data_IF_228673410864
#
_entry.id   IF_228673410864
#
_cell.length_a   1.000
_cell.length_b   1.000
_cell.length_c   1.000
_cell.angle_alpha   90.00
_cell.angle_beta   90.00
_cell.angle_gamma   90.00
#
_symmetry.space_group_name_H-M   'P 1'
#
loop_
_entity.id
_entity.type
_entity.pdbx_description
1 polymer ?
#
# COMPACT_ATOMS: atom_id res chain seq x y z
N UNK A 1 40.42 16.42 45.69
CA UNK A 1 40.59 16.79 44.34
C UNK A 1 39.92 15.51 43.16
N UNK A 2 40.24 14.05 43.78
CA UNK A 2 39.93 12.94 43.03
C UNK A 2 38.44 12.67 43.18
N UNK A 3 38.13 13.26 44.28
CA UNK A 3 36.13 13.63 44.35
C UNK A 3 35.20 13.83 43.35
N UNK A 4 35.95 15.35 42.85
CA UNK A 4 35.05 16.03 42.03
C UNK A 4 35.58 15.79 40.54
N UNK A 5 36.77 15.03 40.22
CA UNK A 5 36.96 14.67 38.82
C UNK A 5 36.25 13.29 38.84
N UNK A 6 36.01 12.43 39.79
CA UNK A 6 35.19 11.65 39.02
C UNK A 6 33.88 11.54 39.18
N UNK A 7 32.96 12.42 39.98
CA UNK A 7 31.67 13.03 39.58
C UNK A 7 31.64 13.54 38.32
N UNK A 8 32.52 14.78 37.97
CA UNK A 8 32.65 14.92 36.20
C UNK A 8 32.59 13.97 35.02
N UNK A 9 33.68 12.93 35.66
CA UNK A 9 33.86 11.67 34.15
C UNK A 9 32.10 10.74 34.89
N UNK A 10 31.98 10.42 35.37
CA UNK A 10 30.31 10.16 35.37
C UNK A 10 29.32 10.72 34.85
N UNK A 11 29.03 11.99 35.59
CA UNK A 11 28.04 12.75 34.57
C UNK A 11 28.44 12.86 33.54
N UNK A 12 29.34 13.36 32.87
CA UNK A 12 29.83 13.00 31.36
C UNK A 12 29.87 12.12 30.97
N UNK A 13 30.02 10.28 31.55
CA UNK A 13 29.16 9.28 30.47
C UNK A 13 28.18 9.04 30.25
N UNK A 14 27.20 9.51 31.63
CA UNK A 14 26.07 9.45 31.47
C UNK A 14 25.06 9.99 30.40
N UNK A 15 25.60 11.85 30.50
CA UNK A 15 25.30 11.92 29.38
C UNK A 15 25.92 11.69 27.45
N UNK A 16 26.45 11.23 27.53
CA UNK A 16 27.19 10.64 26.40
C UNK A 16 26.15 9.27 25.97
N UNK A 17 26.12 8.56 27.14
CA UNK A 17 25.18 6.96 27.13
C UNK A 17 24.01 7.64 26.61
N UNK A 18 23.23 8.86 27.50
CA UNK A 18 21.57 8.91 26.90
C UNK A 18 21.46 9.51 25.87
N UNK A 19 22.55 10.79 25.20
CA UNK A 19 22.46 11.01 23.96
C UNK A 19 22.43 9.71 22.69
N UNK A 20 23.66 8.94 23.04
CA UNK A 20 23.68 7.83 21.78
C UNK A 20 22.45 7.00 21.87
N UNK A 21 21.70 6.41 23.20
CA UNK A 21 20.30 6.03 23.33
C UNK A 21 19.55 7.09 22.38
N UNK A 22 19.62 8.17 22.41
CA UNK A 22 18.15 9.09 21.87
C UNK A 22 18.65 8.84 20.51
N UNK A 23 19.52 8.71 19.96
CA UNK A 23 19.94 9.00 18.00
C UNK A 23 19.79 7.24 17.90
N UNK A 24 19.78 6.79 18.61
CA UNK A 24 19.50 5.30 18.52
C UNK A 24 18.25 4.95 18.53
N UNK A 25 17.47 5.21 19.07
CA UNK A 25 16.04 5.33 19.52
C UNK A 25 15.53 6.00 17.80
N UNK A 26 16.03 7.50 17.55
CA UNK A 26 15.53 8.47 16.69
C UNK A 26 15.72 7.90 15.63
N UNK A 27 16.59 6.54 15.05
CA UNK A 27 16.88 6.39 13.88
C UNK A 27 15.85 5.13 13.44
N UNK A 28 15.73 4.40 14.73
CA UNK A 28 14.55 3.19 14.81
C UNK A 28 13.45 3.48 14.28
N UNK A 29 12.79 4.85 15.02
CA UNK A 29 12.17 5.72 15.21
C UNK A 29 11.20 6.31 13.42
N UNK A 30 12.50 7.01 13.08
CA UNK A 30 12.50 7.03 11.51
C UNK A 30 12.32 6.18 10.40
N UNK A 31 12.88 5.26 10.81
CA UNK A 31 13.47 4.08 9.81
C UNK A 31 11.37 3.18 10.06
N UNK A 32 10.44 3.21 11.31
CA UNK A 32 9.30 2.92 11.42
C UNK A 32 8.55 3.79 10.91
N UNK A 33 8.63 5.20 10.63
CA UNK A 33 7.97 6.27 10.36
C UNK A 33 8.23 6.41 8.85
N UNK A 34 9.52 5.64 8.28
CA UNK A 34 9.54 5.62 6.89
C UNK A 34 8.65 4.64 5.58
N UNK A 35 8.43 3.67 6.60
CA UNK A 35 8.00 2.53 6.34
C UNK A 35 6.10 2.84 6.56
N UNK A 36 5.53 3.79 7.45
CA UNK A 36 4.65 3.69 7.72
C UNK A 36 3.79 5.46 7.15
N UNK A 37 4.88 6.29 6.07
CA UNK A 37 4.28 6.75 5.18
C UNK A 37 3.77 5.73 3.75
N UNK A 38 3.01 5.33 3.68
CA UNK A 38 2.55 4.45 2.67
C UNK A 38 1.25 5.38 2.24
N UNK A 39 1.87 6.12 1.19
CA UNK A 39 0.66 7.26 0.56
C UNK A 39 -0.55 6.58 0.27
N UNK A 40 -1.88 6.83 0.69
CA UNK A 40 -3.11 6.64 0.51
C UNK A 40 -3.31 5.63 -1.08
N UNK A 41 -2.92 6.64 -1.76
CA UNK A 41 -2.93 5.77 -2.84
C UNK A 41 -2.02 4.87 -3.51
N UNK A 42 -1.09 4.55 -2.98
CA UNK A 42 -0.50 3.57 -2.72
C UNK A 42 -1.14 2.45 -2.11
N UNK A 43 -1.41 2.36 -1.19
CA UNK A 43 -2.37 1.34 -0.56
C UNK A 43 -3.60 0.85 -0.96
N UNK A 44 -4.66 1.92 -1.37
CA UNK A 44 -5.45 2.06 -2.37
C UNK A 44 -5.23 0.96 -3.93
N UNK A 45 -4.19 1.71 -4.52
CA UNK A 45 -3.75 0.47 -5.45
C UNK A 45 -3.23 -0.78 -5.45
N UNK A 46 -2.41 -1.01 -4.14
CA UNK A 46 -1.95 -2.11 -3.41
C UNK A 46 -3.21 -3.02 -3.33
N UNK A 47 -3.97 -2.45 -2.44
CA UNK A 47 -5.66 -3.03 -2.38
C UNK A 47 -6.19 -3.93 -3.08
N UNK A 48 -6.30 -2.96 -4.00
CA UNK A 48 -6.95 -3.16 -5.63
C UNK A 48 -6.52 -4.26 -6.68
N UNK A 49 -5.49 -3.98 -6.56
CA UNK A 49 -4.45 -4.81 -7.24
C UNK A 49 -4.14 -6.47 -6.52
N UNK A 50 -4.86 -6.71 -5.83
CA UNK A 50 -5.45 -8.09 -4.96
C UNK A 50 -5.46 -8.93 -5.98
N UNK A 51 -5.19 -10.20 -5.71
CA UNK A 51 -5.79 -11.67 -6.84
C UNK A 51 -7.22 -11.65 -6.83
N UNK A 52 -8.00 -11.48 -5.49
CA UNK A 52 -9.25 -10.99 -5.08
C UNK A 52 -9.83 -10.66 -5.87
N UNK A 53 -9.37 -9.40 -6.50
CA UNK A 53 -9.62 -8.27 -6.93
C UNK A 53 -9.91 -8.50 -8.70
N UNK A 54 -9.18 -9.19 -9.48
CA UNK A 54 -8.73 -9.42 -10.88
C UNK A 54 -10.57 -9.30 -11.76
N UNK A 55 -10.70 -8.90 -12.41
CA UNK A 55 -12.12 -9.01 -13.00
C UNK A 55 -12.62 -10.14 -13.41
N UNK A 56 -13.64 -10.83 -13.31
CA UNK A 56 -13.79 -12.52 -13.80
C UNK A 56 -13.64 -12.85 -15.45
N UNK A 57 -13.31 -13.84 -15.97
CA UNK A 57 -13.25 -13.99 -16.64
C UNK A 57 -13.98 -15.08 -17.37
N UNK A 58 -14.89 -14.73 -18.41
CA UNK A 58 -16.03 -14.98 -18.78
C UNK A 58 -15.98 -15.89 -19.91
N UNK A 59 -16.10 -17.33 -20.52
CA UNK A 59 -15.96 -17.74 -21.42
C UNK A 59 -17.20 -17.05 -22.46
N UNK A 60 -16.78 -17.34 -24.02
CA UNK A 60 -17.66 -16.81 -25.12
C UNK A 60 -19.36 -17.87 -24.86
N UNK A 61 -18.83 -18.61 -24.49
CA UNK A 61 -20.28 -19.15 -24.21
C UNK A 61 -21.38 -18.82 -22.73
N UNK A 62 -20.70 -18.22 -22.37
CA UNK A 62 -20.77 -17.24 -20.97
C UNK A 62 -22.49 -16.27 -21.38
N UNK A 63 -21.15 -15.42 -22.40
CA UNK A 63 -21.72 -13.94 -22.85
C UNK A 63 -22.37 -14.20 -24.02
N UNK A 64 -22.45 -15.72 -24.69
CA UNK A 64 -23.66 -16.03 -25.84
C UNK A 64 -24.73 -16.21 -24.92
N UNK A 65 -24.78 -16.62 -23.91
CA UNK A 65 -26.14 -17.54 -22.94
C UNK A 65 -26.77 -16.21 -22.43
N UNK A 66 -26.13 -15.16 -21.81
CA UNK A 66 -26.11 -14.17 -21.21
C UNK A 66 -26.82 -13.13 -22.58
N UNK A 67 -26.47 -13.24 -23.58
CA UNK A 67 -27.05 -12.28 -24.08
C UNK A 67 -28.07 -12.48 -25.48
N UNK A 68 -28.42 -14.26 -25.28
CA UNK A 68 -29.38 -14.68 -26.21
C UNK A 68 -28.90 -15.00 -27.74
N UNK A 69 -27.83 -15.42 -27.63
CA UNK A 69 -26.69 -15.31 -28.85
C UNK A 69 -26.65 -13.95 -29.15
N UNK A 70 -26.54 -13.06 -28.90
CA UNK A 70 -26.42 -11.39 -29.24
C UNK A 70 -27.24 -11.09 -29.80
N UNK A 71 -28.27 -11.30 -29.51
CA UNK A 71 -29.69 -11.08 -30.28
C UNK A 71 -30.18 -9.39 -30.32
N UNK A 72 -30.35 -9.06 -31.73
CA UNK A 72 -30.63 -7.72 -32.08
C UNK A 72 -31.26 -6.88 -30.83
N UNK A 73 -32.29 -7.69 -30.89
CA UNK A 73 -33.05 -6.66 -29.59
C UNK A 73 -32.40 -6.24 -28.45
N UNK A 74 -31.01 -7.15 -27.70
CA UNK A 74 -30.97 -6.55 -26.87
C UNK A 74 -29.75 -5.39 -26.75
N UNK A 75 -29.44 -5.13 -28.28
CA UNK A 75 -28.41 -4.17 -28.69
C UNK A 75 -28.73 -2.86 -28.24
N UNK A 76 -27.91 -2.46 -27.39
CA UNK A 76 -28.05 -0.75 -26.55
C UNK A 76 -27.25 -0.18 -27.37
N UNK A 77 -26.19 -0.36 -28.24
CA UNK A 77 -25.31 0.50 -28.56
C UNK A 77 -24.44 0.06 -29.93
N UNK A 78 -23.80 0.48 -30.11
CA UNK A 78 -23.25 0.29 -31.92
C UNK A 78 -21.93 1.44 -32.11
N UNK A 79 -20.80 0.77 -31.93
CA UNK A 79 -20.01 2.04 -32.97
C UNK A 79 -18.69 1.45 -33.51
N UNK A 80 -17.42 2.07 -34.42
CA UNK A 80 -16.49 1.28 -34.41
C UNK A 80 -15.54 0.55 -33.96
N UNK A 81 -16.05 0.16 -32.38
CA UNK A 81 -15.04 -0.11 -31.64
C UNK A 81 -15.85 -1.52 -31.31
N UNK A 82 -17.43 -2.09 -31.72
CA UNK A 82 -18.06 -2.77 -31.46
C UNK A 82 -19.32 -2.63 -31.22
N UNK A 83 -19.97 -3.68 -30.31
CA UNK A 83 -21.49 -3.75 -30.11
C UNK A 83 -21.76 -4.04 -28.59
N UNK A 84 -22.68 -3.63 -28.20
CA UNK A 84 -23.22 -3.69 -26.40
C UNK A 84 -24.43 -4.02 -26.58
N UNK A 85 -24.51 -5.17 -25.57
CA UNK A 85 -25.59 -5.90 -25.61
C UNK A 85 -26.18 -5.96 -24.06
N UNK A 86 -27.29 -6.24 -23.92
CA UNK A 86 -28.22 -6.14 -22.20
C UNK A 86 -28.14 -7.42 -22.10
N UNK A 87 -27.08 -8.14 -21.16
CA UNK A 87 -27.09 -9.70 -20.74
C UNK A 87 -28.07 -9.74 -19.31
#
# INVERSE_FOLDING_TARGET
>A
MALFSTVIAITSLLLLISVAIAILRSARLKVSSAATQQDPTTLFLRLHRSASLLPPVFSYDDLAAATHNFDPKRKIGDSGFGSVYLA
#
